data_IF_637643229229
#
_entry.id   IF_637643229229
#
_cell.length_a   1.000
_cell.length_b   1.000
_cell.length_c   1.000
_cell.angle_alpha   90.00
_cell.angle_beta   90.00
_cell.angle_gamma   90.00
#
_symmetry.space_group_name_H-M   'P 1'
#
loop_
_entity.id
_entity.type
_entity.pdbx_description
1 polymer ?
#
# COMPACT_ATOMS: atom_id res chain seq x y z
N UNK A 1 23.24 39.78 -22.98
CA UNK A 1 21.75 40.40 -23.50
C UNK A 1 21.88 38.77 -24.28
N UNK A 2 20.41 38.19 -24.04
CA UNK A 2 19.78 37.23 -24.55
C UNK A 2 19.67 35.77 -23.62
N UNK A 3 19.26 36.12 -22.43
CA UNK A 3 18.88 35.14 -21.66
C UNK A 3 17.18 35.64 -21.99
N UNK A 4 15.85 34.36 -22.11
CA UNK A 4 14.16 34.98 -22.17
C UNK A 4 14.12 34.58 -23.77
N UNK A 5 14.07 33.23 -24.32
CA UNK A 5 13.50 32.37 -25.60
C UNK A 5 13.83 30.62 -25.38
N UNK A 6 13.39 29.94 -24.04
CA UNK A 6 13.62 28.58 -24.23
C UNK A 6 13.07 27.78 -23.05
N UNK A 7 11.88 28.89 -22.51
CA UNK A 7 10.75 28.50 -21.25
C UNK A 7 9.73 28.41 -21.93
N UNK A 8 8.92 28.26 -22.73
CA UNK A 8 7.77 28.77 -23.44
C UNK A 8 7.36 27.66 -24.32
N UNK A 9 8.38 26.58 -25.06
CA UNK A 9 8.18 25.66 -25.33
C UNK A 9 8.19 24.04 -24.94
N UNK A 10 8.50 23.93 -23.56
CA UNK A 10 8.12 22.72 -22.48
C UNK A 10 6.69 22.53 -21.92
N UNK A 11 5.66 23.92 -22.23
CA UNK A 11 4.80 23.60 -20.92
C UNK A 11 3.43 23.56 -22.23
N UNK A 12 3.70 23.02 -23.71
CA UNK A 12 2.67 23.17 -24.40
C UNK A 12 2.21 21.67 -25.22
N UNK A 13 3.34 20.28 -24.35
CA UNK A 13 2.81 19.22 -24.95
C UNK A 13 2.45 18.13 -23.89
N UNK A 14 1.28 18.23 -23.30
CA UNK A 14 0.31 17.49 -22.33
C UNK A 14 -1.08 17.96 -22.26
N UNK A 15 -1.37 17.72 -24.06
CA UNK A 15 -2.70 17.87 -23.54
C UNK A 15 -3.11 15.83 -23.32
N UNK A 16 -3.17 15.40 -22.48
CA UNK A 16 -3.96 14.30 -22.11
C UNK A 16 -5.10 14.08 -22.78
N UNK A 17 -5.25 13.27 -23.60
CA UNK A 17 -7.05 13.08 -24.17
C UNK A 17 -7.73 12.05 -22.88
N UNK A 18 -8.90 12.96 -22.69
CA UNK A 18 -10.40 11.83 -22.42
C UNK A 18 -10.79 11.05 -20.74
N UNK A 19 -10.91 12.10 -20.19
CA UNK A 19 -11.79 10.95 -19.20
C UNK A 19 -12.63 10.52 -19.62
N UNK A 20 -12.82 9.23 -19.52
CA UNK A 20 -13.96 8.55 -20.34
C UNK A 20 -15.03 8.02 -18.99
N UNK A 21 -16.49 8.42 -19.17
CA UNK A 21 -17.38 8.94 -18.79
C UNK A 21 -18.27 7.20 -17.72
N UNK A 22 -17.17 6.66 -16.86
CA UNK A 22 -18.15 6.20 -15.78
C UNK A 22 -17.13 5.31 -14.85
N UNK A 23 -15.72 6.24 -14.29
CA UNK A 23 -15.28 5.56 -12.99
C UNK A 23 -16.40 5.99 -11.82
N UNK A 24 -16.41 5.24 -11.75
CA UNK A 24 -17.81 4.59 -10.08
C UNK A 24 -16.58 4.82 -9.16
N UNK A 25 -16.38 5.72 -8.24
CA UNK A 25 -15.90 5.79 -6.66
C UNK A 25 -16.28 4.90 -5.75
N UNK A 26 -15.00 4.06 -6.05
CA UNK A 26 -15.37 2.69 -4.77
C UNK A 26 -14.91 3.32 -3.97
N UNK A 27 -15.83 3.07 -2.19
CA UNK A 27 -15.88 3.87 -1.26
C UNK A 27 -14.72 2.70 -0.48
N UNK A 28 -13.90 3.79 0.47
CA UNK A 28 -12.87 3.45 1.14
C UNK A 28 -13.20 2.38 2.18
N UNK A 29 -13.98 2.25 2.38
CA UNK A 29 -14.08 0.80 3.20
C UNK A 29 -14.39 -0.76 2.51
N UNK A 30 -14.88 -0.43 1.04
CA UNK A 30 -14.34 -1.71 -0.02
C UNK A 30 -12.94 -1.82 -0.01
N UNK A 31 -12.46 -0.56 -0.39
CA UNK A 31 -10.87 -0.37 -0.85
C UNK A 31 -10.59 -1.42 0.29
N UNK A 32 -10.79 -1.12 1.85
CA UNK A 32 -10.21 -1.69 2.92
C UNK A 32 -10.17 -3.10 3.38
N UNK A 33 -11.11 -3.84 2.54
CA UNK A 33 -11.64 -5.12 2.59
C UNK A 33 -10.60 -6.16 1.16
N UNK A 34 -10.24 -5.59 0.39
CA UNK A 34 -9.89 -6.22 -0.85
C UNK A 34 -8.46 -6.88 -0.87
N UNK A 35 -7.87 -6.14 0.51
CA UNK A 35 -6.32 -7.21 1.07
C UNK A 35 -6.69 -8.48 1.89
N UNK A 36 -7.87 -8.72 2.11
CA UNK A 36 -8.87 -9.66 2.95
C UNK A 36 -9.64 -10.35 1.81
N UNK A 37 -9.90 -10.04 1.02
CA UNK A 37 -10.52 -11.01 0.06
C UNK A 37 -9.45 -12.14 -0.40
N UNK A 38 -8.21 -11.01 -1.26
CA UNK A 38 -7.25 -11.56 -1.88
C UNK A 38 -6.71 -12.73 -0.57
N UNK A 39 -6.30 -12.44 0.27
CA UNK A 39 -5.99 -13.83 1.25
C UNK A 39 -6.69 -15.09 1.34
N UNK A 40 -8.09 -14.59 1.97
CA UNK A 40 -8.70 -16.23 1.74
C UNK A 40 -8.62 -16.65 0.18
N UNK A 41 -8.79 -15.73 -1.02
CA UNK A 41 -8.73 -16.38 -2.18
C UNK A 41 -7.32 -17.17 -2.29
N UNK A 42 -6.04 -16.07 -1.82
CA UNK A 42 -5.08 -17.51 -1.48
C UNK A 42 -5.25 -18.52 -0.97
N UNK A 43 -5.97 -18.68 0.27
CA UNK A 43 -6.04 -20.13 0.96
C UNK A 43 -6.68 -20.92 0.39
N UNK A 44 -7.67 -20.60 -0.64
CA UNK A 44 -8.72 -21.34 -1.02
C UNK A 44 -7.56 -22.07 -2.59
N UNK A 45 -6.98 -20.87 -2.73
CA UNK A 45 -6.42 -21.97 -3.62
C UNK A 45 -5.37 -22.79 -3.35
N UNK A 46 -4.21 -22.58 -2.76
CA UNK A 46 -3.33 -23.59 -1.90
C UNK A 46 -4.38 -24.56 -1.39
N UNK A 47 -5.66 -24.74 -1.31
CA UNK A 47 -6.23 -25.89 -0.70
C UNK A 47 -7.27 -26.47 -2.35
N UNK A 48 -6.85 -25.98 -3.26
CA UNK A 48 -7.17 -26.85 -4.67
C UNK A 48 -9.06 -26.84 -4.57
N UNK A 49 -9.01 -25.14 -3.89
CA UNK A 49 -10.65 -24.74 -3.91
C UNK A 49 -11.01 -24.20 -5.23
N UNK A 50 -12.05 -25.15 -6.43
CA UNK A 50 -12.05 -24.65 -7.75
C UNK A 50 -12.75 -23.36 -7.43
N UNK A 51 -14.07 -23.45 -6.79
CA UNK A 51 -15.05 -23.07 -6.51
C UNK A 51 -15.47 -22.25 -5.23
N UNK A 52 -16.01 -21.29 -5.51
CA UNK A 52 -16.94 -20.57 -3.75
C UNK A 52 -17.96 -20.23 -4.24
N UNK A 53 -19.25 -20.20 -3.30
CA UNK A 53 -20.19 -19.30 -3.39
C UNK A 53 -20.05 -17.81 -2.38
N UNK A 54 -20.49 -17.04 -2.64
CA UNK A 54 -21.14 -16.25 -1.49
C UNK A 54 -21.35 -16.46 -0.27
N UNK A 55 -21.63 -17.14 -0.14
CA UNK A 55 -22.45 -17.92 0.99
C UNK A 55 -21.19 -18.43 2.20
N UNK A 56 -20.26 -19.32 1.45
CA UNK A 56 -19.42 -20.11 2.15
C UNK A 56 -18.68 -18.69 2.39
N UNK A 57 -18.28 -18.09 1.05
CA UNK A 57 -16.95 -17.19 1.51
C UNK A 57 -17.46 -15.81 2.63
N UNK A 58 -18.50 -15.50 2.74
CA UNK A 58 -19.05 -14.90 4.22
C UNK A 58 -19.20 -15.41 5.01
N UNK A 59 -18.90 -17.08 5.40
CA UNK A 59 -18.63 -17.93 6.37
C UNK A 59 -17.11 -17.60 7.15
N UNK A 60 -16.92 -17.95 5.94
CA UNK A 60 -15.11 -18.20 6.25
C UNK A 60 -14.58 -16.01 6.55
N UNK A 61 -15.19 -15.55 6.26
CA UNK A 61 -14.57 -13.42 6.70
C UNK A 61 -15.53 -13.21 7.39
N UNK A 62 -16.57 -13.60 7.85
CA UNK A 62 -17.10 -13.44 9.17
C UNK A 62 -18.04 -11.65 8.57
N UNK A 63 -18.74 -11.81 7.21
CA UNK A 63 -19.47 -10.49 6.74
C UNK A 63 -20.91 -11.42 5.94
N UNK A 64 -21.34 -10.38 5.85
CA UNK A 64 -22.67 -10.82 5.02
C UNK A 64 -22.38 -11.28 3.75
N UNK A 65 -22.82 -12.37 2.60
CA UNK A 65 -22.87 -13.05 1.40
C UNK A 65 -23.63 -11.68 0.58
N UNK A 66 -24.33 -10.61 1.36
CA UNK A 66 -24.54 -9.61 0.35
C UNK A 66 -23.59 -8.60 0.17
N UNK A 67 -22.92 -8.10 1.56
CA UNK A 67 -21.95 -7.41 1.32
C UNK A 67 -20.32 -7.89 0.04
N UNK A 68 -20.44 -9.18 0.32
CA UNK A 68 -19.70 -9.66 -0.86
C UNK A 68 -20.45 -9.95 -2.41
N UNK A 69 -20.88 -9.97 -2.35
CA UNK A 69 -21.72 -9.27 -3.75
C UNK A 69 -21.54 -8.04 -4.07
N UNK A 70 -21.97 -6.88 -3.48
CA UNK A 70 -22.10 -5.66 -3.43
C UNK A 70 -20.36 -5.34 -3.73
N UNK A 71 -19.48 -5.54 -2.84
CA UNK A 71 -17.93 -5.05 -2.83
C UNK A 71 -17.46 -5.30 -4.54
N UNK A 72 -17.59 -6.87 -4.81
CA UNK A 72 -17.42 -7.34 -6.05
C UNK A 72 -17.38 -6.88 -7.22
N UNK A 73 -19.21 -6.30 -7.02
CA UNK A 73 -20.06 -5.91 -8.57
C UNK A 73 -19.41 -4.50 -8.64
N UNK A 74 -18.44 -3.65 -7.84
CA UNK A 74 -18.07 -2.44 -7.71
C UNK A 74 -16.69 -2.52 -8.79
N UNK A 75 -16.16 -3.52 -9.41
CA UNK A 75 -14.90 -4.50 -10.42
C UNK A 75 -15.42 -4.84 -10.79
N UNK A 76 -16.84 -5.66 -11.14
CA UNK A 76 -17.01 -6.54 -12.12
C UNK A 76 -18.02 -7.83 -12.13
N UNK A 77 -18.41 -8.12 -12.98
CA UNK A 77 -18.92 -9.52 -12.64
C UNK A 77 -18.51 -10.53 -12.56
N UNK A 78 -17.76 -11.11 -11.67
CA UNK A 78 -16.84 -12.47 -11.27
C UNK A 78 -17.74 -13.40 -11.13
N UNK A 79 -18.84 -13.50 -10.83
CA UNK A 79 -19.67 -14.68 -10.75
C UNK A 79 -20.78 -14.89 -11.32
N UNK A 80 -21.15 -16.14 -10.80
CA UNK A 80 -22.34 -16.71 -11.87
C UNK A 80 -23.63 -17.35 -11.07
N UNK A 81 -24.91 -16.61 -11.47
CA UNK A 81 -25.76 -17.37 -10.17
C UNK A 81 -25.98 -18.62 -10.29
N UNK A 82 -26.00 -19.42 -8.78
CA UNK A 82 -26.13 -21.09 -9.08
C UNK A 82 -24.98 -21.38 -9.02
N UNK A 83 -23.76 -20.96 -9.50
CA UNK A 83 -22.37 -21.19 -9.55
C UNK A 83 -21.70 -20.98 -9.00
N UNK A 84 -21.51 -19.48 -8.17
CA UNK A 84 -20.34 -18.78 -7.66
C UNK A 84 -19.52 -18.12 -8.23
N UNK A 85 -17.98 -18.28 -7.89
CA UNK A 85 -17.15 -17.79 -8.37
C UNK A 85 -15.66 -18.94 -8.49
N UNK A 86 -15.63 -18.44 -9.43
CA UNK A 86 -14.22 -19.35 -9.69
C UNK A 86 -12.84 -19.05 -9.01
N UNK A 87 -12.42 -19.64 -7.98
CA UNK A 87 -11.56 -18.58 -6.87
C UNK A 87 -10.26 -18.40 -8.05
N UNK A 88 -9.24 -19.33 -8.75
CA UNK A 88 -8.17 -18.61 -9.40
C UNK A 88 -8.60 -17.27 -10.04
N UNK A 89 -9.85 -17.60 -11.07
CA UNK A 89 -9.72 -16.27 -12.09
C UNK A 89 -9.91 -15.23 -10.60
N UNK A 90 -10.97 -15.51 -9.81
CA UNK A 90 -11.09 -14.10 -8.88
C UNK A 90 -9.92 -13.79 -8.14
N UNK A 91 -9.20 -14.51 -7.25
CA UNK A 91 -8.09 -14.56 -6.80
C UNK A 91 -7.14 -13.46 -7.65
N UNK A 92 -6.66 -13.68 -9.47
CA UNK A 92 -6.43 -13.20 -10.24
C UNK A 92 -6.71 -11.75 -10.83
N UNK A 93 -7.67 -11.84 -10.47
CA UNK A 93 -8.78 -10.32 -10.97
C UNK A 93 -8.57 -9.28 -9.43
N UNK A 94 -8.78 -9.89 -8.39
CA UNK A 94 -8.19 -9.88 -6.86
C UNK A 94 -6.62 -8.39 -7.23
N UNK A 95 -5.96 -9.46 -7.38
CA UNK A 95 -4.63 -9.17 -7.41
C UNK A 95 -4.57 -7.96 -8.31
N UNK A 96 -4.82 -8.08 -9.46
CA UNK A 96 -4.73 -7.25 -10.88
C UNK A 96 -5.51 -5.39 -10.01
N UNK A 97 -6.44 -5.70 -9.61
CA UNK A 97 -7.12 -4.98 -8.85
C UNK A 97 -6.21 -3.89 -7.79
N UNK A 98 -5.96 -4.74 -6.68
CA UNK A 98 -4.58 -4.01 -5.88
C UNK A 98 -3.35 -3.85 -6.68
N UNK A 99 -3.00 -4.07 -7.85
CA UNK A 99 -1.80 -3.47 -8.57
C UNK A 99 -0.48 -4.95 -7.84
N UNK A 100 -1.00 -5.68 -7.88
CA UNK A 100 0.41 -6.96 -7.27
C UNK A 100 0.81 -7.83 -8.44
N UNK A 101 0.22 -7.21 -9.79
CA UNK A 101 0.65 -7.35 -11.08
C UNK A 101 2.16 -6.73 -11.60
N UNK A 102 2.34 -5.47 -10.40
CA UNK A 102 3.28 -4.98 -10.58
C UNK A 102 4.37 -5.11 -9.83
N UNK A 103 5.57 -5.08 -9.91
CA UNK A 103 6.49 -4.87 -9.14
C UNK A 103 6.22 -3.45 -7.71
N UNK A 104 6.06 -2.91 -7.25
CA UNK A 104 5.49 -2.00 -6.25
C UNK A 104 7.36 -1.38 -5.46
N UNK A 105 7.96 -0.71 -5.67
CA UNK A 105 9.26 -0.33 -5.16
C UNK A 105 9.17 0.17 -3.80
N UNK A 106 9.68 -0.18 -2.85
CA UNK A 106 9.38 0.28 -1.53
C UNK A 106 10.26 0.75 -0.71
N UNK A 107 10.87 1.85 -0.12
CA UNK A 107 12.26 2.20 0.77
C UNK A 107 11.19 2.54 2.00
N UNK A 108 12.21 2.41 2.93
CA UNK A 108 11.82 2.65 4.72
C UNK A 108 13.00 3.55 4.99
N UNK A 109 12.12 4.25 5.78
CA UNK A 109 12.58 5.75 6.30
C UNK A 109 12.83 5.48 8.15
N UNK A 110 14.02 5.18 8.21
CA UNK A 110 14.72 4.77 9.69
C UNK A 110 14.66 3.33 9.80
N UNK A 111 16.01 2.72 10.18
CA UNK A 111 16.39 1.88 10.05
C UNK A 111 16.47 0.79 11.36
N UNK A 112 15.54 1.50 12.63
CA UNK A 112 15.53 0.87 13.61
C UNK A 112 14.66 -0.42 13.83
N UNK A 113 14.76 -0.62 15.13
CA UNK A 113 13.64 -2.33 15.21
C UNK A 113 12.58 -2.45 14.12
N UNK A 114 11.55 -1.40 14.27
CA UNK A 114 10.47 -1.33 13.48
C UNK A 114 10.78 -2.18 11.80
N UNK A 115 11.51 -0.63 11.33
CA UNK A 115 12.24 -0.70 9.97
C UNK A 115 12.93 -2.03 9.57
N UNK A 116 13.27 -2.63 10.35
CA UNK A 116 14.14 -4.09 10.01
C UNK A 116 13.35 -4.93 9.82
N UNK A 117 12.38 -4.81 11.02
CA UNK A 117 11.31 -6.12 10.99
C UNK A 117 10.60 -6.00 9.78
N UNK A 118 9.90 -4.81 9.39
CA UNK A 118 9.38 -4.91 8.17
C UNK A 118 10.35 -5.36 6.85
N UNK A 119 11.53 -4.98 6.83
CA UNK A 119 12.91 -5.01 6.32
C UNK A 119 12.88 -6.48 5.89
N UNK A 120 12.46 -7.39 7.20
CA UNK A 120 12.59 -8.98 7.27
C UNK A 120 11.17 -9.81 6.86
N UNK A 121 10.47 -9.25 6.38
CA UNK A 121 9.11 -9.72 6.40
C UNK A 121 8.79 -10.28 4.71
N UNK A 122 8.87 -11.32 4.71
CA UNK A 122 9.01 -12.09 3.38
C UNK A 122 7.51 -11.92 2.19
N UNK A 123 6.57 -11.85 3.18
CA UNK A 123 5.65 -11.86 2.38
C UNK A 123 5.11 -9.94 1.83
N UNK A 124 6.17 -9.44 1.49
CA UNK A 124 5.75 -8.27 1.07
C UNK A 124 6.17 -8.22 -0.31
N UNK A 125 7.79 -9.25 -0.43
CA UNK A 125 7.71 -9.51 -1.99
C UNK A 125 7.24 -10.52 -2.53
N UNK A 126 6.56 -11.84 -1.81
CA UNK A 126 5.59 -12.42 -2.36
C UNK A 126 4.36 -11.39 -2.69
N UNK A 127 3.93 -10.45 -2.55
CA UNK A 127 3.16 -9.88 -3.03
C UNK A 127 3.01 -8.50 -3.34
N UNK A 128 4.70 -8.88 -4.34
CA UNK A 128 5.25 -7.51 -5.37
C UNK A 128 5.77 -6.55 -4.89
N UNK A 129 6.04 -6.43 -3.62
CA UNK A 129 6.31 -5.49 -3.04
C UNK A 129 7.93 -5.46 -2.82
N UNK A 130 8.64 -4.81 -3.11
CA UNK A 130 10.20 -5.08 -3.16
C UNK A 130 10.78 -4.07 -2.39
N UNK A 131 11.59 -4.09 -1.03
CA UNK A 131 12.05 -3.12 -0.67
C UNK A 131 14.01 -3.16 -1.24
N UNK A 132 13.90 -1.83 -1.38
CA UNK A 132 14.79 -1.64 -2.05
C UNK A 132 15.60 -0.63 -1.60
N UNK A 133 15.65 -0.24 -0.48
CA UNK A 133 16.57 0.47 0.54
C UNK A 133 16.04 0.77 2.01
N UNK A 134 16.81 0.93 2.85
CA UNK A 134 16.47 1.48 4.15
C UNK A 134 17.80 3.01 4.13
N UNK A 135 16.80 3.72 4.92
CA UNK A 135 17.64 4.98 5.07
C UNK A 135 17.92 5.58 6.38
N UNK A 136 18.73 5.48 7.08
CA UNK A 136 18.94 6.39 8.80
C UNK A 136 19.91 7.62 8.66
N UNK A 137 19.94 7.96 10.11
CA UNK A 137 20.67 9.05 10.28
C UNK A 137 21.52 8.58 11.52
N UNK A 138 21.65 7.29 11.68
CA UNK A 138 22.52 6.57 12.58
C UNK A 138 23.72 6.05 11.65
N UNK A 139 24.86 6.63 11.61
CA UNK A 139 26.01 6.11 10.81
C UNK A 139 26.36 4.53 11.63
N UNK A 140 26.12 4.02 12.66
CA UNK A 140 26.59 2.74 12.98
C UNK A 140 25.35 1.77 12.49
N UNK A 141 24.52 2.32 11.38
CA UNK A 141 23.48 1.52 10.94
C UNK A 141 23.80 1.68 9.23
N UNK A 142 24.06 3.08 9.04
CA UNK A 142 24.81 3.05 7.49
C UNK A 142 25.90 2.08 7.02
N UNK A 143 25.62 1.62 5.83
CA UNK A 143 26.39 0.38 5.25
C UNK A 143 25.81 -0.96 5.45
N UNK A 144 25.33 -0.95 6.53
CA UNK A 144 24.38 -2.46 6.97
C UNK A 144 23.65 -3.24 6.00
N UNK A 145 23.48 -4.30 5.79
CA UNK A 145 22.41 -4.54 5.23
C UNK A 145 21.36 -5.60 6.41
N UNK A 146 20.27 -5.55 5.62
CA UNK A 146 18.76 -6.28 6.34
C UNK A 146 18.65 -7.03 4.88
N UNK A 147 18.49 -8.49 4.94
CA UNK A 147 18.15 -9.18 4.12
C UNK A 147 18.69 -9.02 2.70
N UNK A 148 19.97 -8.89 2.29
CA UNK A 148 20.46 -8.03 1.62
C UNK A 148 19.97 -6.85 1.13
N UNK A 149 19.38 -6.27 1.55
CA UNK A 149 18.49 -4.66 1.32
C UNK A 149 20.32 -3.79 2.49
N UNK A 150 20.43 -2.60 1.57
CA UNK A 150 21.48 -1.89 2.23
C UNK A 150 20.60 -0.75 2.76
N UNK A 151 21.26 0.04 3.95
CA UNK A 151 21.36 0.86 4.75
C UNK A 151 21.77 2.07 4.31
N UNK A 152 21.41 3.26 3.68
CA UNK A 152 21.87 3.97 3.20
C UNK A 152 21.51 5.27 4.60
N UNK A 153 22.85 6.06 4.27
CA UNK A 153 22.69 7.76 4.93
C UNK A 153 21.51 8.20 4.63
N UNK A 154 20.97 9.08 5.14
CA UNK A 154 19.60 10.01 4.32
C UNK A 154 20.36 10.87 3.77
N UNK A 155 21.25 11.44 3.89
CA UNK A 155 21.57 12.13 2.40
C UNK A 155 21.86 11.69 1.29
N UNK A 156 22.08 10.53 0.81
CA UNK A 156 21.75 9.67 -0.07
C UNK A 156 20.13 9.31 -1.12
N UNK A 157 19.27 9.89 -0.27
CA UNK A 157 18.03 9.68 -0.38
C UNK A 157 17.76 10.35 -2.08
N UNK A 158 17.85 11.75 -2.15
CA UNK A 158 17.85 12.55 -3.49
C UNK A 158 18.26 11.94 -4.60
N UNK A 159 19.53 11.35 -4.74
CA UNK A 159 20.17 10.78 -5.31
C UNK A 159 19.78 9.18 -5.74
N UNK A 160 19.13 8.46 -4.64
CA UNK A 160 18.70 7.17 -4.90
C UNK A 160 17.58 7.18 -5.86
N UNK A 161 16.49 8.13 -5.29
CA UNK A 161 15.60 8.72 -5.80
C UNK A 161 15.25 8.90 -7.68
N UNK A 162 16.80 9.70 -7.40
CA UNK A 162 17.10 10.13 -9.03
C UNK A 162 17.23 8.72 -9.90
N UNK A 163 17.75 7.69 -9.30
CA UNK A 163 18.01 6.28 -9.89
C UNK A 163 17.59 5.34 -9.83
N UNK A 164 16.37 5.50 -8.94
CA UNK A 164 15.44 4.28 -8.61
C UNK A 164 13.75 4.36 -8.57
N UNK A 165 13.01 4.29 -9.37
CA UNK A 165 11.09 4.31 -9.05
C UNK A 165 11.09 4.05 -7.86
N UNK A 166 10.80 4.77 -6.88
CA UNK A 166 10.02 4.45 -5.62
C UNK A 166 8.64 4.65 -6.11
N UNK A 167 8.15 3.78 -5.33
CA UNK A 167 6.41 3.84 -5.50
C UNK A 167 5.97 4.22 -4.05
N UNK A 168 6.43 3.64 -2.91
CA UNK A 168 5.63 3.62 -1.69
C UNK A 168 7.20 4.05 -0.74
N UNK A 169 7.01 5.11 0.00
CA UNK A 169 7.78 5.47 1.37
C UNK A 169 7.15 4.97 2.81
N UNK A 170 7.78 3.66 3.42
CA UNK A 170 7.65 3.73 4.66
C UNK A 170 7.91 4.24 5.69
N UNK A 171 7.21 5.26 6.21
CA UNK A 171 7.79 5.88 7.46
C UNK A 171 7.72 5.01 9.19
N UNK A 172 8.89 4.99 9.20
CA UNK A 172 9.11 4.31 10.89
C UNK A 172 9.66 4.81 11.55
N UNK A 173 9.48 6.48 11.74
CA UNK A 173 9.91 7.46 12.05
C UNK A 173 10.08 7.74 13.57
N UNK A 174 10.18 8.69 14.52
CA UNK A 174 9.56 8.87 15.74
C UNK A 174 8.67 10.50 15.22
N UNK A 175 7.71 10.39 15.84
CA UNK A 175 6.47 11.50 15.76
C UNK A 175 7.08 13.15 15.00
N UNK A 176 8.42 13.22 16.02
CA UNK A 176 8.62 14.81 15.18
C UNK A 176 9.34 14.96 14.22
N UNK A 177 9.85 13.44 13.37
CA UNK A 177 10.37 13.76 11.92
C UNK A 177 9.55 13.00 10.99
N UNK A 178 8.77 12.30 11.18
CA UNK A 178 8.15 12.31 9.51
C UNK A 178 7.20 13.03 9.28
N UNK A 179 6.82 14.08 9.72
CA UNK A 179 6.18 15.24 8.77
C UNK A 179 7.06 16.17 7.96
N UNK A 180 8.03 16.28 8.52
CA UNK A 180 9.49 16.32 7.49
C UNK A 180 10.17 15.67 6.42
N UNK A 181 10.23 15.22 6.59
CA UNK A 181 10.95 13.33 5.62
C UNK A 181 9.85 13.37 4.18
N UNK A 182 8.37 13.02 5.21
CA UNK A 182 7.41 13.27 4.37
C UNK A 182 6.95 14.27 3.36
N UNK A 183 7.26 15.58 3.45
CA UNK A 183 7.29 16.69 3.05
C UNK A 183 8.44 16.79 1.93
N UNK A 184 9.54 16.60 2.34
CA UNK A 184 10.40 16.34 1.06
C UNK A 184 10.68 15.43 0.27
N UNK A 185 9.87 13.89 0.91
CA UNK A 185 9.87 13.26 -0.18
C UNK A 185 8.49 13.02 -1.17
N UNK A 186 7.79 14.15 -0.73
CA UNK A 186 6.86 14.43 -1.58
C UNK A 186 7.45 15.73 -3.03
N UNK A 187 8.37 16.25 -2.42
CA UNK A 187 8.93 17.40 -3.27
C UNK A 187 9.84 16.52 -4.45
N UNK A 188 10.47 15.17 -3.72
CA UNK A 188 11.04 14.20 -4.62
C UNK A 188 10.24 13.41 -5.36
N UNK A 189 8.74 13.94 -5.42
CA UNK A 189 8.20 12.48 -6.43
C UNK A 189 7.48 11.69 -5.84
N UNK A 190 7.88 11.24 -4.56
CA UNK A 190 7.26 10.18 -3.90
C UNK A 190 5.83 10.87 -3.23
N UNK A 191 4.60 9.36 -3.96
CA UNK A 191 2.98 9.92 -4.18
C UNK A 191 2.25 9.05 -2.59
N UNK A 192 2.93 7.50 -2.21
CA UNK A 192 3.04 6.88 -1.55
C UNK A 192 3.31 7.03 -0.19
N UNK A 193 2.85 6.67 1.08
CA UNK A 193 3.73 7.05 2.33
C UNK A 193 2.46 5.50 2.97
N UNK A 194 3.74 4.65 3.83
CA UNK A 194 3.28 3.62 4.42
C UNK A 194 3.50 4.50 5.90
N UNK A 195 2.78 4.71 6.74
CA UNK A 195 3.33 5.87 7.78
C UNK A 195 3.05 4.79 9.37
N UNK A 196 4.06 4.43 9.94
CA UNK A 196 3.92 3.90 11.14
C UNK A 196 4.23 5.22 12.46
N UNK A 197 4.37 6.09 12.00
CA UNK A 197 4.73 7.37 13.26
C UNK A 197 3.20 7.68 13.78
N UNK A 198 3.02 8.07 14.75
CA UNK A 198 1.97 8.03 15.57
C UNK A 198 1.40 9.49 15.39
N UNK A 199 1.27 9.88 14.02
CA UNK A 199 1.00 10.98 13.54
C UNK A 199 0.53 11.56 12.10
N UNK A 200 -0.39 12.22 12.34
CA UNK A 200 -1.59 11.99 10.96
C UNK A 200 -0.27 13.61 10.01
N UNK A 201 -0.21 13.06 8.48
CA UNK A 201 0.65 13.89 7.95
C UNK A 201 -0.24 14.76 7.06
N UNK A 202 -0.02 15.91 7.74
CA UNK A 202 -0.88 17.11 6.49
C UNK A 202 -0.13 16.76 5.29
N UNK A 203 -0.62 16.54 4.28
CA UNK A 203 0.50 16.47 2.68
C UNK A 203 -0.25 17.29 1.43
N UNK A 204 -0.31 17.05 0.12
CA UNK A 204 -1.31 17.95 -0.70
C UNK A 204 -2.06 16.60 -1.25
N UNK A 205 -3.45 17.08 -1.35
CA UNK A 205 -4.41 16.06 -2.10
C UNK A 205 -4.12 14.85 -2.68
N UNK A 206 -3.03 15.23 -3.81
CA UNK A 206 -2.78 13.93 -4.32
C UNK A 206 -1.52 13.22 -4.02
N UNK A 207 -1.86 13.08 -2.62
CA UNK A 207 -0.58 12.45 -1.71
C UNK A 207 -1.19 11.08 -1.38
N UNK A 208 -1.06 9.93 -1.07
CA UNK A 208 -1.72 9.09 -0.45
C UNK A 208 -1.04 8.68 0.68
N UNK A 209 -1.99 8.38 1.89
CA UNK A 209 -1.50 8.07 3.37
C UNK A 209 -2.38 7.00 3.93
N UNK A 210 -1.80 5.78 3.72
CA UNK A 210 -2.17 4.75 4.95
C UNK A 210 -1.74 4.23 6.44
N UNK A 211 -2.17 5.29 7.38
CA UNK A 211 -1.56 5.31 8.38
C UNK A 211 -1.78 3.68 9.44
N UNK A 212 -0.51 3.51 10.21
CA UNK A 212 -0.97 2.15 10.53
C UNK A 212 -0.40 2.82 11.86
N UNK A 213 -1.67 2.16 13.02
CA UNK A 213 -1.73 2.82 14.35
C UNK A 213 -1.78 1.62 15.43
N UNK A 214 -0.54 0.90 15.80
CA UNK A 214 -0.47 0.13 16.22
C UNK A 214 -1.18 -0.28 17.78
N UNK A 215 -0.79 1.24 18.27
CA UNK A 215 -1.46 1.56 19.81
C UNK A 215 -2.69 1.53 19.64
N UNK A 216 -3.53 2.23 18.95
CA UNK A 216 -4.81 2.38 18.60
C UNK A 216 -5.50 1.08 18.37
N UNK A 217 -4.65 -0.19 17.76
CA UNK A 217 -5.53 -1.09 17.68
C UNK A 217 -5.44 -2.03 18.86
N UNK A 218 -4.23 -2.23 20.08
CA UNK A 218 -4.53 -2.63 21.18
C UNK A 218 -5.40 -1.65 21.98
N UNK A 219 -5.61 -0.84 22.00
CA UNK A 219 -6.64 -0.18 22.67
C UNK A 219 -8.07 -0.41 22.31
N UNK A 220 -8.49 -0.25 21.09
CA UNK A 220 -9.80 -1.47 20.84
C UNK A 220 -9.85 -2.35 21.41
N UNK A 221 -8.74 -3.15 21.35
CA UNK A 221 -9.16 -4.17 22.00
C UNK A 221 -9.17 -4.07 23.37
N UNK A 222 -8.52 -3.74 24.15
CA UNK A 222 -8.60 -2.88 25.67
C UNK A 222 -10.14 -2.64 25.80
N UNK A 223 -11.10 -1.36 24.71
CA UNK A 223 -12.16 -1.29 24.98
C UNK A 223 -13.02 -2.84 24.79
N UNK A 224 -13.06 -3.63 23.76
CA UNK A 224 -13.46 -4.67 23.76
C UNK A 224 -13.86 -6.22 24.67
N UNK A 225 -12.63 -6.05 25.50
CA UNK A 225 -12.43 -6.68 26.40
C UNK A 225 -13.60 -6.03 27.80
N UNK A 226 -13.56 -4.91 28.02
CA UNK A 226 -13.94 -4.47 28.84
C UNK A 226 -15.65 -4.43 28.45
N UNK A 227 -16.14 -3.96 27.48
CA UNK A 227 -17.59 -3.73 26.97
C UNK A 227 -17.78 -5.65 26.93
N UNK A 228 -17.01 -6.32 26.76
CA UNK A 228 -17.39 -7.64 27.15
C UNK A 228 -18.29 -8.53 28.43
N UNK A 229 -17.47 -7.84 29.96
CA UNK A 229 -17.53 -8.19 31.06
C UNK A 229 -18.54 -7.09 31.63
N UNK A 230 -19.31 -6.04 31.02
CA UNK A 230 -20.18 -5.18 31.68
C UNK A 230 -21.24 -5.59 31.30
#
# INVERSE_FOLDING_TARGET
>A
MRKFCQRKDYMEAKKVKTKSANEKVISPAVIKRLPRYYRYLGDLLKNDVVRISSKELSQKMNVTASQIRQDLNNFGGFGQQGYGYNVEFLYNEMGKILGLDKTNNVIILGAGNLGQALANNQEFEENSFKIIGLFDVNPRLVGMTVRGVEVYDIDMLEDFLSKHEVRIAALTLPRNKAPKIARELVELGVKAFWNFAPVDLNLPEDVIVENVHLSESIMTLSYRIHSIND
#
